data_IF_824186483174
#
_entry.id   IF_824186483174
#
_cell.length_a   1.000
_cell.length_b   1.000
_cell.length_c   1.000
_cell.angle_alpha   90.00
_cell.angle_beta   90.00
_cell.angle_gamma   90.00
#
_symmetry.space_group_name_H-M   'P 1'
#
loop_
_entity.id
_entity.type
_entity.pdbx_description
1 polymer ?
#
# COMPACT_ATOMS: atom_id res chain seq x y z
N UNK A 1 10.36 11.60 22.13
CA UNK A 1 10.38 10.89 20.86
C UNK A 1 11.69 9.86 20.47
N UNK A 2 12.16 8.91 20.19
CA UNK A 2 13.38 8.48 20.28
C UNK A 2 13.60 9.26 19.02
N UNK A 3 13.27 9.62 17.77
CA UNK A 3 13.39 10.58 16.30
C UNK A 3 13.80 11.99 17.04
N UNK A 4 13.24 12.54 18.02
CA UNK A 4 13.56 13.49 18.25
C UNK A 4 14.51 13.76 19.04
N UNK A 5 14.84 12.65 19.59
CA UNK A 5 16.20 13.24 20.22
C UNK A 5 17.64 12.32 19.05
N UNK A 6 17.26 11.73 18.15
CA UNK A 6 18.29 11.31 17.45
C UNK A 6 17.88 12.74 16.45
N UNK A 7 17.24 13.44 16.40
CA UNK A 7 17.44 14.68 14.75
C UNK A 7 18.29 15.78 15.72
N UNK A 8 17.88 15.77 17.36
CA UNK A 8 18.23 16.92 18.26
C UNK A 8 20.14 16.92 18.41
N UNK A 9 20.66 14.91 18.78
CA UNK A 9 21.54 15.25 18.75
C UNK A 9 22.53 15.20 17.63
N UNK A 10 21.80 14.87 16.35
CA UNK A 10 22.45 15.36 14.92
C UNK A 10 22.66 16.82 14.69
N UNK A 11 21.80 17.67 14.88
CA UNK A 11 21.92 19.13 14.68
C UNK A 11 23.16 19.89 16.06
N UNK A 12 23.38 18.82 17.18
CA UNK A 12 24.09 19.65 18.14
C UNK A 12 25.73 19.14 17.87
N UNK A 13 25.93 17.61 16.61
CA UNK A 13 27.00 17.20 16.02
C UNK A 13 27.24 17.94 14.84
N UNK A 14 26.35 18.63 14.32
CA UNK A 14 26.52 19.65 13.14
C UNK A 14 27.28 21.12 13.58
N UNK A 15 26.76 21.26 14.76
CA UNK A 15 27.36 22.67 15.27
C UNK A 15 28.58 22.72 16.52
N UNK A 16 29.34 23.67 15.25
CA UNK A 16 31.11 23.08 16.07
C UNK A 16 30.79 23.96 17.62
N UNK A 17 30.07 24.59 17.88
CA UNK A 17 29.75 25.10 19.53
C UNK A 17 29.69 23.83 20.43
N UNK A 18 28.75 23.21 20.16
CA UNK A 18 28.14 21.67 20.89
C UNK A 18 28.55 20.31 20.64
N UNK A 19 29.60 19.99 19.31
CA UNK A 19 29.90 18.86 19.03
C UNK A 19 30.61 18.25 19.92
N UNK A 20 31.56 19.01 20.93
CA UNK A 20 32.41 18.23 21.51
C UNK A 20 31.70 17.60 22.69
N UNK A 21 30.41 18.23 23.40
CA UNK A 21 29.58 17.79 24.39
C UNK A 21 28.84 16.81 24.02
N UNK A 22 28.87 16.88 22.57
CA UNK A 22 27.47 15.70 21.59
C UNK A 22 28.15 14.63 21.62
N UNK A 23 29.41 14.57 21.15
CA UNK A 23 30.42 13.22 20.61
C UNK A 23 30.96 12.63 22.16
N UNK A 24 31.15 13.45 23.07
CA UNK A 24 31.22 12.75 24.13
C UNK A 24 30.15 12.15 24.86
N UNK A 25 28.81 12.54 24.76
CA UNK A 25 27.61 11.75 25.15
C UNK A 25 27.61 10.02 24.38
N UNK A 26 27.95 10.33 23.54
CA UNK A 26 28.01 9.41 22.22
C UNK A 26 28.93 8.25 22.84
N UNK A 27 30.07 8.84 23.60
CA UNK A 27 31.54 8.15 23.36
C UNK A 27 31.51 7.32 24.57
N UNK A 28 30.39 8.32 25.74
CA UNK A 28 30.30 7.78 26.91
C UNK A 28 28.94 6.73 27.26
N UNK A 29 27.93 6.88 26.20
CA UNK A 29 27.23 5.86 26.09
C UNK A 29 27.90 4.46 26.09
N UNK A 30 29.04 4.05 24.86
CA UNK A 30 29.43 3.06 23.87
C UNK A 30 30.80 2.82 25.29
N UNK A 31 31.35 3.69 26.11
CA UNK A 31 31.60 2.72 27.00
C UNK A 31 31.36 1.69 28.29
N UNK A 32 30.21 1.99 28.27
CA UNK A 32 29.22 1.00 29.34
C UNK A 32 29.22 -0.49 28.61
N UNK A 33 29.40 -0.10 27.23
CA UNK A 33 29.24 -1.51 26.48
C UNK A 33 29.91 -2.70 26.42
N UNK A 34 31.59 -2.23 26.85
CA UNK A 34 32.83 -2.88 26.35
C UNK A 34 32.62 -3.93 27.65
N UNK A 35 32.17 -4.32 28.56
CA UNK A 35 32.39 -5.27 29.76
C UNK A 35 31.45 -6.60 29.41
N UNK A 36 31.60 -7.40 28.06
CA UNK A 36 30.54 -8.68 27.99
C UNK A 36 32.05 -9.03 27.21
N UNK A 37 32.20 -10.09 27.95
CA UNK A 37 33.27 -10.98 27.66
C UNK A 37 32.85 -11.68 26.54
N UNK A 38 33.79 -11.85 25.21
CA UNK A 38 33.58 -12.95 24.42
C UNK A 38 33.61 -14.38 24.84
N UNK A 39 32.05 -15.13 24.68
CA UNK A 39 32.01 -16.67 24.35
C UNK A 39 30.91 -16.83 23.52
N UNK A 40 30.95 -17.92 22.80
CA UNK A 40 30.35 -18.37 22.32
C UNK A 40 29.58 -17.70 20.85
N UNK A 41 29.92 -18.62 19.38
CA UNK A 41 29.06 -18.32 18.72
C UNK A 41 27.66 -17.88 18.43
N UNK A 42 27.32 -17.58 16.87
CA UNK A 42 25.89 -16.73 17.10
C UNK A 42 25.05 -17.85 16.43
N UNK A 43 24.11 -18.21 17.18
CA UNK A 43 22.66 -18.76 16.92
C UNK A 43 22.06 -17.69 16.20
N UNK A 44 21.10 -18.26 14.92
CA UNK A 44 20.77 -17.41 14.17
C UNK A 44 19.71 -16.81 14.90
N UNK A 45 20.20 -15.12 14.73
CA UNK A 45 18.74 -14.04 15.73
C UNK A 45 17.81 -14.34 15.17
N UNK A 46 16.08 -14.79 15.88
CA UNK A 46 15.19 -14.84 15.37
C UNK A 46 14.87 -13.48 15.38
N UNK A 47 14.10 -13.15 14.67
CA UNK A 47 13.65 -11.41 14.13
C UNK A 47 12.26 -11.20 14.31
N UNK A 48 12.99 -10.09 15.33
CA UNK A 48 11.79 -9.51 16.14
C UNK A 48 10.81 -8.62 14.68
N UNK A 49 9.55 -9.02 14.57
CA UNK A 49 8.91 -8.61 14.30
C UNK A 49 8.52 -7.23 13.78
N UNK A 50 8.69 -6.56 12.73
CA UNK A 50 8.64 -5.15 13.16
C UNK A 50 7.23 -4.48 14.10
N UNK A 51 6.56 -4.92 14.26
CA UNK A 51 4.99 -5.20 14.96
C UNK A 51 5.68 -4.81 16.33
N UNK A 52 6.71 -5.35 16.70
CA UNK A 52 7.35 -5.20 18.18
C UNK A 52 7.59 -4.24 18.35
N UNK A 53 8.66 -3.66 17.21
CA UNK A 53 9.30 -2.20 17.29
C UNK A 53 8.53 -1.40 17.45
N UNK A 54 7.63 -1.32 16.56
CA UNK A 54 6.24 -0.16 17.09
C UNK A 54 5.55 -0.59 18.16
N UNK A 55 5.08 -1.63 18.87
CA UNK A 55 4.46 -1.22 19.90
C UNK A 55 5.55 -0.69 20.96
N UNK A 56 7.17 -0.67 20.71
CA UNK A 56 7.54 -0.60 22.22
C UNK A 56 7.94 0.81 21.88
N UNK A 57 8.11 1.62 19.96
CA UNK A 57 8.05 3.07 20.31
C UNK A 57 6.73 3.73 20.55
N UNK A 58 5.69 3.45 20.35
CA UNK A 58 4.50 4.08 20.79
C UNK A 58 3.67 4.10 21.92
N UNK A 59 4.64 3.54 23.07
CA UNK A 59 4.14 3.25 24.29
C UNK A 59 2.35 2.34 25.00
N UNK A 60 2.66 1.21 23.80
CA UNK A 60 1.75 0.44 23.96
C UNK A 60 1.59 -0.12 25.68
N UNK A 61 0.32 0.24 26.41
CA UNK A 61 0.49 0.05 27.85
C UNK A 61 -0.32 -1.32 28.07
N UNK A 62 0.74 -2.43 28.82
CA UNK A 62 0.08 -3.76 29.20
C UNK A 62 -0.18 -3.67 30.87
N UNK A 63 -0.79 -4.09 31.12
CA UNK A 63 -1.61 -3.68 32.45
C UNK A 63 -0.77 -4.22 33.94
N UNK A 64 -1.22 -2.80 34.22
CA UNK A 64 -0.24 -2.85 35.73
C UNK A 64 0.27 -3.55 36.45
N UNK A 65 1.59 -3.41 37.04
CA UNK A 65 2.26 -3.59 38.36
C UNK A 65 3.25 -2.05 38.41
N UNK A 66 2.81 -1.98 39.58
CA UNK A 66 3.79 -1.21 40.40
C UNK A 66 5.06 -0.05 40.07
N UNK A 67 4.81 1.37 40.38
CA UNK A 67 5.82 2.33 40.33
C UNK A 67 7.08 2.12 40.44
N UNK A 68 7.71 2.38 39.61
CA UNK A 68 9.60 2.84 40.27
C UNK A 68 9.65 3.32 38.95
N UNK A 69 10.11 4.88 39.43
CA UNK A 69 11.07 6.00 38.67
C UNK A 69 11.57 5.56 36.98
N UNK A 70 11.18 6.16 36.01
CA UNK A 70 12.33 6.67 34.99
C UNK A 70 12.80 5.99 33.96
N UNK A 71 12.36 4.79 33.80
CA UNK A 71 12.80 3.91 31.92
C UNK A 71 13.03 4.63 30.80
N UNK A 72 12.17 5.27 30.83
CA UNK A 72 12.28 5.86 29.31
C UNK A 72 13.74 6.73 28.73
N UNK A 73 13.92 7.56 29.36
CA UNK A 73 15.50 8.44 29.01
C UNK A 73 16.25 6.68 28.69
N UNK A 74 16.74 5.78 29.68
CA UNK A 74 17.58 4.90 29.15
C UNK A 74 17.70 3.99 28.17
N UNK A 75 16.12 3.47 28.65
CA UNK A 75 15.77 2.54 27.08
C UNK A 75 15.80 3.28 25.68
N UNK A 76 15.67 4.66 25.67
CA UNK A 76 15.88 5.63 24.34
C UNK A 76 17.55 5.73 23.77
N UNK A 77 18.12 5.94 25.35
CA UNK A 77 19.80 5.89 25.42
C UNK A 77 20.52 4.81 24.89
N UNK A 78 20.04 3.61 25.19
CA UNK A 78 20.56 2.14 25.06
C UNK A 78 20.26 1.58 23.53
N UNK A 79 18.92 2.29 23.22
CA UNK A 79 18.74 1.95 21.23
C UNK A 79 19.29 2.63 20.83
N UNK A 80 19.97 4.20 21.20
CA UNK A 80 20.43 5.18 20.27
C UNK A 80 22.25 3.92 20.55
N UNK A 81 22.47 3.90 21.29
CA UNK A 81 23.82 3.26 21.30
C UNK A 81 24.17 1.79 20.72
N UNK A 82 23.10 1.21 20.43
CA UNK A 82 23.03 -0.40 19.78
C UNK A 82 23.47 -0.01 18.11
N UNK A 83 21.97 0.92 17.96
CA UNK A 83 22.38 1.86 16.66
C UNK A 83 23.22 2.33 16.03
N UNK A 84 24.49 2.98 16.95
CA UNK A 84 25.45 3.75 16.66
C UNK A 84 26.64 2.82 17.00
N UNK A 85 26.93 1.99 17.35
CA UNK A 85 28.11 1.22 17.93
C UNK A 85 28.78 0.24 16.74
N UNK A 86 28.02 -0.14 15.71
CA UNK A 86 28.25 -0.91 14.87
C UNK A 86 29.20 -0.27 13.80
N UNK A 87 29.20 0.82 13.92
CA UNK A 87 29.17 2.14 12.69
C UNK A 87 30.92 2.79 13.13
N UNK A 88 31.25 2.86 14.47
CA UNK A 88 31.95 3.27 14.87
C UNK A 88 33.50 3.16 14.90
N UNK A 89 34.65 3.56 14.03
CA UNK A 89 36.10 2.64 14.39
C UNK A 89 36.44 4.06 15.05
N UNK A 90 37.76 3.01 15.97
CA UNK A 90 38.68 3.91 16.64
C UNK A 90 39.58 4.67 16.07
N UNK A 91 39.35 6.01 16.03
CA UNK A 91 40.48 7.37 15.32
C UNK A 91 40.20 8.47 15.69
N UNK A 92 40.79 9.43 16.20
CA UNK A 92 40.52 11.05 16.41
C UNK A 92 40.83 11.14 15.44
N UNK A 93 39.77 12.14 14.48
CA UNK A 93 40.05 13.02 13.52
C UNK A 93 38.61 13.90 12.69
N UNK A 94 38.98 15.11 12.34
CA UNK A 94 37.67 15.67 11.06
C UNK A 94 36.46 14.44 10.63
N UNK A 95 37.17 13.46 10.56
CA UNK A 95 36.98 11.99 9.78
C UNK A 95 36.14 11.79 10.83
N UNK A 96 36.16 11.96 12.28
CA UNK A 96 34.95 11.46 13.39
C UNK A 96 33.74 11.84 13.20
N UNK A 97 33.31 13.32 12.97
CA UNK A 97 32.36 14.07 13.20
C UNK A 97 31.37 13.26 12.03
N UNK A 98 31.88 13.49 10.74
CA UNK A 98 31.63 12.88 9.67
C UNK A 98 30.65 11.30 10.05
N UNK A 99 31.56 10.34 10.47
CA UNK A 99 31.13 9.10 11.00
C UNK A 99 29.84 9.13 11.77
N UNK A 100 30.09 9.89 12.80
CA UNK A 100 28.84 10.24 13.97
C UNK A 100 27.68 10.55 13.25
N UNK A 101 27.21 11.59 12.48
CA UNK A 101 26.79 11.78 11.52
C UNK A 101 25.73 11.05 10.66
N UNK A 102 27.16 10.66 9.81
CA UNK A 102 26.43 8.70 8.93
C UNK A 102 25.92 8.38 10.13
N UNK A 103 26.44 7.68 10.85
CA UNK A 103 25.78 6.74 12.07
C UNK A 103 24.12 6.82 12.45
N UNK A 104 23.83 8.27 12.69
CA UNK A 104 22.55 8.81 12.96
C UNK A 104 21.79 9.12 12.28
N UNK A 105 22.46 9.35 10.68
CA UNK A 105 21.67 9.49 9.70
C UNK A 105 20.97 7.57 9.25
N UNK A 106 21.79 6.88 9.34
CA UNK A 106 21.92 5.77 9.25
C UNK A 106 20.86 5.09 10.07
N UNK A 107 20.88 5.54 11.65
CA UNK A 107 19.92 4.90 12.42
C UNK A 107 18.78 5.82 12.44
N UNK A 108 18.39 7.03 11.97
CA UNK A 108 17.59 8.05 11.50
C UNK A 108 16.89 7.15 10.14
N UNK A 109 17.17 6.84 8.95
CA UNK A 109 16.92 5.90 8.05
C UNK A 109 16.14 4.93 8.07
N UNK A 110 16.57 3.89 9.19
CA UNK A 110 16.28 2.62 9.28
C UNK A 110 14.60 2.48 10.44
N UNK A 111 14.79 3.86 11.17
CA UNK A 111 13.44 3.99 11.86
C UNK A 111 12.45 4.08 10.91
N UNK A 112 12.92 5.40 10.11
CA UNK A 112 11.98 6.08 8.91
C UNK A 112 11.51 4.59 8.09
N UNK A 113 12.37 3.88 7.72
CA UNK A 113 11.85 2.84 7.10
C UNK A 113 11.15 2.15 7.67
N UNK A 114 11.48 1.44 8.89
CA UNK A 114 10.22 0.66 9.76
C UNK A 114 9.41 0.75 9.94
N UNK A 115 9.03 2.60 9.49
CA UNK A 115 7.88 3.19 10.09
C UNK A 115 7.21 2.88 8.89
N UNK A 116 7.61 3.12 7.41
CA UNK A 116 7.24 3.49 6.11
C UNK A 116 6.54 2.09 5.71
N UNK A 117 7.46 1.09 5.68
CA UNK A 117 6.73 -0.49 5.64
C UNK A 117 6.06 -0.92 6.93
N UNK A 118 5.74 -0.22 7.62
CA UNK A 118 4.77 -1.17 8.41
C UNK A 118 3.74 -1.07 7.74
N UNK A 119 2.85 -2.67 7.41
CA UNK A 119 1.70 -2.70 6.47
C UNK A 119 0.84 -2.11 6.81
N UNK A 120 0.48 -1.56 8.30
CA UNK A 120 -1.00 -0.74 8.48
C UNK A 120 -0.61 0.62 8.05
N UNK A 121 0.98 1.13 8.27
CA UNK A 121 1.02 2.49 7.42
C UNK A 121 1.16 2.57 6.42
N UNK A 122 1.71 1.45 5.89
CA UNK A 122 1.54 1.47 4.21
C UNK A 122 0.11 1.66 3.76
N UNK A 123 -0.82 0.44 4.12
CA UNK A 123 -2.28 0.80 4.03
C UNK A 123 -2.81 2.02 3.95
N UNK A 124 -2.73 2.56 5.18
CA UNK A 124 -3.23 4.04 5.37
C UNK A 124 -2.60 5.14 4.47
N UNK A 125 -1.53 5.34 4.12
CA UNK A 125 -0.46 6.01 3.05
C UNK A 125 -1.28 5.93 1.85
N UNK A 126 -1.39 4.37 1.36
CA UNK A 126 -1.80 4.20 0.49
C UNK A 126 -3.61 4.47 -0.31
N UNK A 127 -4.17 3.88 1.00
CA UNK A 127 -5.64 4.61 1.11
C UNK A 127 -5.63 6.49 0.62
N UNK A 128 -5.10 7.55 1.58
CA UNK A 128 -4.98 8.54 1.62
C UNK A 128 -4.59 8.82 0.13
N UNK A 129 -3.44 8.43 -0.04
CA UNK A 129 -2.64 8.89 -1.67
C UNK A 129 -3.23 8.45 -2.54
N UNK A 130 -4.31 7.41 -2.36
CA UNK A 130 -5.48 6.59 -3.79
C UNK A 130 -6.03 7.69 -4.05
N UNK A 131 -6.73 8.84 -2.99
CA UNK A 131 -7.72 9.26 -3.37
C UNK A 131 -7.49 10.84 -3.45
N UNK A 132 -6.26 11.08 -3.41
CA UNK A 132 -5.30 12.62 -3.58
C UNK A 132 -5.39 11.85 -5.17
N UNK A 133 -5.02 11.36 -5.34
CA UNK A 133 -4.50 10.63 -7.10
C UNK A 133 -5.87 10.58 -7.39
N UNK A 134 -6.41 9.98 -7.26
CA UNK A 134 -7.93 9.99 -8.05
C UNK A 134 -8.12 11.71 -7.75
N UNK A 135 -8.36 12.30 -7.18
CA UNK A 135 -9.36 13.73 -6.99
C UNK A 135 -8.53 14.63 -7.84
N UNK A 136 -6.72 14.32 -7.65
CA UNK A 136 -6.11 15.39 -8.68
C UNK A 136 -6.20 15.07 -10.21
N UNK A 137 -6.77 13.46 -10.64
CA UNK A 137 -6.65 13.35 -12.37
C UNK A 137 -8.48 13.50 -12.90
N UNK A 138 -9.34 14.02 -11.21
CA UNK A 138 -10.51 14.29 -12.06
C UNK A 138 -10.74 15.31 -12.03
N UNK A 139 -11.29 16.23 -13.08
CA UNK A 139 -12.05 17.60 -13.41
C UNK A 139 -12.80 17.83 -12.51
N UNK A 140 -12.96 18.58 -11.44
CA UNK A 140 -14.24 18.90 -10.60
C UNK A 140 -15.24 19.78 -11.29
N UNK A 141 -16.17 19.42 -11.80
CA UNK A 141 -16.94 20.03 -12.63
C UNK A 141 -18.63 19.57 -11.68
N UNK A 142 -19.49 20.50 -12.22
CA UNK A 142 -20.87 20.00 -11.93
C UNK A 142 -21.41 18.90 -11.99
N UNK A 143 -20.81 18.06 -13.01
CA UNK A 143 -21.44 16.60 -13.36
C UNK A 143 -21.04 15.60 -12.80
N UNK A 144 -19.95 16.13 -11.88
CA UNK A 144 -19.12 14.70 -11.18
C UNK A 144 -18.97 14.89 -9.90
N UNK A 145 -19.40 14.40 -8.90
CA UNK A 145 -19.68 14.55 -7.44
C UNK A 145 -19.04 13.09 -6.51
N UNK A 146 -17.97 13.84 -6.10
CA UNK A 146 -16.97 12.36 -5.56
C UNK A 146 -17.52 12.12 -3.80
N UNK A 147 -18.35 11.31 -3.65
CA UNK A 147 -18.02 11.12 -1.81
C UNK A 147 -17.55 9.84 -1.42
N UNK A 148 -16.81 10.31 0.01
CA UNK A 148 -15.51 9.19 1.19
C UNK A 148 -16.90 8.85 1.74
N UNK A 149 -16.85 7.41 1.43
CA UNK A 149 -17.23 6.57 2.89
C UNK A 149 -15.88 6.05 3.71
N UNK A 150 -15.79 6.56 4.72
CA UNK A 150 -15.24 5.67 5.54
C UNK A 150 -15.88 4.01 6.60
N UNK A 151 -15.32 3.17 5.51
CA UNK A 151 -16.03 2.13 6.17
C UNK A 151 -14.54 0.69 5.77
N UNK A 152 -14.72 0.16 6.96
CA UNK A 152 -13.80 -1.08 6.85
C UNK A 152 -14.44 -2.67 6.20
N UNK A 153 -13.30 -3.24 6.19
CA UNK A 153 -13.60 -4.61 5.36
C UNK A 153 -14.41 -5.37 6.37
N UNK A 154 -14.06 -5.26 7.64
CA UNK A 154 -14.73 -5.90 8.80
C UNK A 154 -16.19 -5.79 9.01
N UNK A 155 -15.97 -4.26 9.24
CA UNK A 155 -17.72 -3.50 9.19
C UNK A 155 -18.46 -3.69 8.36
N UNK A 156 -18.50 -4.38 7.13
CA UNK A 156 -18.84 -4.69 5.92
C UNK A 156 -19.87 -5.80 6.07
N UNK A 157 -18.68 -6.84 6.77
CA UNK A 157 -18.87 -8.05 6.99
C UNK A 157 -19.60 -8.76 8.01
N UNK A 158 -19.60 -7.68 9.35
CA UNK A 158 -20.59 -7.27 10.06
C UNK A 158 -21.86 -6.91 10.37
N UNK A 159 -21.81 -5.72 8.89
CA UNK A 159 -23.30 -5.03 8.68
C UNK A 159 -24.14 -6.31 8.15
N UNK A 160 -23.42 -7.41 7.20
CA UNK A 160 -24.12 -8.11 6.45
C UNK A 160 -23.98 -9.60 7.29
N UNK A 161 -24.01 -10.07 7.84
CA UNK A 161 -24.24 -10.72 9.33
C UNK A 161 -24.77 -10.63 10.13
N UNK A 162 -25.38 -9.55 10.42
CA UNK A 162 -26.08 -8.68 11.25
C UNK A 162 -27.63 -8.56 10.06
N UNK A 163 -27.51 -8.36 8.94
CA UNK A 163 -28.75 -8.07 8.06
C UNK A 163 -28.97 -10.09 7.45
N UNK A 164 -28.19 -11.20 8.16
CA UNK A 164 -28.54 -11.86 7.65
C UNK A 164 -28.43 -12.78 6.55
N UNK A 165 -27.39 -11.63 5.86
CA UNK A 165 -27.23 -11.98 4.56
C UNK A 165 -28.35 -11.22 3.50
N UNK A 166 -28.57 -10.52 3.61
CA UNK A 166 -30.15 -9.81 2.58
C UNK A 166 -29.67 -8.25 2.50
N UNK A 167 -28.90 -8.09 1.34
CA UNK A 167 -28.58 -6.80 0.90
C UNK A 167 -29.71 -5.62 0.88
N UNK A 168 -30.44 -5.80 1.20
CA UNK A 168 -31.63 -4.84 1.27
C UNK A 168 -31.94 -4.14 2.86
N UNK A 169 -31.21 -5.32 3.32
CA UNK A 169 -31.09 -4.78 5.00
C UNK A 169 -29.96 -4.61 5.52
N UNK A 170 -29.51 -4.54 4.93
CA UNK A 170 -27.59 -3.76 5.42
C UNK A 170 -27.86 -2.06 5.57
N UNK A 171 -27.15 -1.79 6.40
CA UNK A 171 -26.95 -0.56 7.02
C UNK A 171 -26.39 0.28 5.41
N UNK A 172 -25.24 -0.46 5.22
CA UNK A 172 -24.61 0.26 3.82
C UNK A 172 -25.39 0.49 2.04
N UNK A 173 -26.73 -0.76 2.02
CA UNK A 173 -27.79 -0.46 1.03
C UNK A 173 -28.33 0.77 1.71
N UNK A 174 -29.10 1.00 3.06
CA UNK A 174 -29.59 1.86 3.15
C UNK A 174 -29.04 3.18 3.06
N UNK A 175 -27.78 3.44 3.82
CA UNK A 175 -27.07 4.22 3.68
C UNK A 175 -26.91 5.24 2.04
N UNK A 176 -26.75 3.97 1.10
CA UNK A 176 -26.77 4.41 -0.23
C UNK A 176 -27.61 4.93 -1.07
N UNK A 177 -28.94 4.30 -0.88
CA UNK A 177 -30.34 4.15 -1.19
C UNK A 177 -30.61 5.19 -0.55
N UNK A 178 -30.66 6.05 0.77
CA UNK A 178 -31.42 7.16 1.52
C UNK A 178 -30.73 7.91 0.88
N UNK A 179 -29.51 8.05 0.41
CA UNK A 179 -29.12 9.42 0.11
C UNK A 179 -29.02 9.86 -1.09
N UNK A 180 -29.32 8.78 -1.92
CA UNK A 180 -29.82 8.97 -3.45
C UNK A 180 -31.13 8.60 -4.04
N UNK A 181 -31.52 7.80 -4.12
CA UNK A 181 -33.16 7.03 -4.76
C UNK A 181 -34.10 7.66 -3.75
N UNK A 182 -34.27 7.97 -2.19
CA UNK A 182 -35.24 7.95 -1.67
C UNK A 182 -35.71 9.41 -1.81
N UNK A 183 -34.90 10.09 -1.87
CA UNK A 183 -35.25 11.84 -2.13
C UNK A 183 -35.73 12.42 -3.59
N UNK A 184 -36.72 12.84 -3.22
CA UNK A 184 -36.90 13.48 -4.69
C UNK A 184 -36.14 14.38 -5.29
N UNK A 185 -35.69 13.91 -6.51
CA UNK A 185 -34.80 14.84 -7.60
C UNK A 185 -33.27 13.89 -6.97
N UNK A 186 -33.28 12.98 -6.28
CA UNK A 186 -32.25 12.19 -5.69
C UNK A 186 -31.39 11.48 -7.18
N UNK A 187 -30.40 11.62 -7.65
CA UNK A 187 -29.70 10.74 -8.88
C UNK A 187 -29.34 9.44 -8.11
N UNK A 188 -29.38 8.86 -8.85
CA UNK A 188 -28.37 6.98 -8.73
C UNK A 188 -27.09 7.10 -8.73
N UNK A 189 -26.05 6.44 -8.30
CA UNK A 189 -24.80 5.90 -8.08
C UNK A 189 -24.54 5.35 -9.50
N UNK A 190 -23.37 6.04 -9.87
CA UNK A 190 -23.18 5.42 -11.34
C UNK A 190 -22.00 4.65 -10.68
N UNK A 191 -21.27 4.84 -9.63
CA UNK A 191 -20.17 4.13 -9.60
C UNK A 191 -19.78 3.85 -8.01
N UNK A 192 -19.54 3.01 -7.36
CA UNK A 192 -19.51 2.49 -6.12
C UNK A 192 -17.63 1.49 -6.42
N UNK A 193 -16.54 2.86 -5.62
CA UNK A 193 -15.65 2.33 -5.55
C UNK A 193 -14.82 1.14 -4.17
N UNK A 194 -14.94 0.39 -4.11
CA UNK A 194 -14.27 -0.41 -3.31
C UNK A 194 -12.70 0.02 -2.94
N UNK A 195 -11.97 0.20 -1.89
CA UNK A 195 -10.93 0.43 -1.89
C UNK A 195 -10.15 -1.00 -0.94
N UNK A 196 -10.88 -1.55 -1.38
CA UNK A 196 -10.62 -3.04 -1.00
C UNK A 196 -9.90 -4.27 -2.03
N UNK A 197 -9.40 -5.47 -1.69
CA UNK A 197 -8.87 -6.90 -2.07
C UNK A 197 -9.29 -7.56 -2.39
N UNK A 198 -10.21 -7.76 -3.11
CA UNK A 198 -11.33 -9.32 -3.40
C UNK A 198 -10.71 -10.78 -3.60
N UNK A 199 -10.68 -11.60 -3.06
CA UNK A 199 -10.27 -13.54 -3.73
C UNK A 199 -9.06 -13.86 -2.92
N UNK A 200 -9.11 -13.31 -1.84
CA UNK A 200 -8.09 -13.97 -0.72
C UNK A 200 -8.97 -15.30 -0.19
N UNK A 201 -10.02 -15.47 -0.04
CA UNK A 201 -10.97 -16.15 0.41
C UNK A 201 -12.49 -16.61 -0.22
N UNK A 202 -12.91 -17.28 0.26
CA UNK A 202 -14.54 -17.37 -0.10
C UNK A 202 -15.33 -16.52 0.61
N UNK A 203 -15.07 -16.21 1.50
CA UNK A 203 -16.07 -15.31 2.61
C UNK A 203 -16.01 -13.90 1.96
N UNK A 204 -15.17 -13.47 1.56
CA UNK A 204 -14.90 -12.02 1.04
C UNK A 204 -15.02 -11.84 -0.95
N UNK A 205 -15.38 -13.38 -1.12
CA UNK A 205 -16.18 -13.36 -2.22
C UNK A 205 -17.56 -12.76 -2.17
N UNK A 206 -18.12 -14.38 -1.03
CA UNK A 206 -19.59 -13.59 -1.06
C UNK A 206 -19.95 -12.16 -0.30
N UNK A 207 -19.16 -11.80 0.13
CA UNK A 207 -19.30 -9.95 0.12
C UNK A 207 -18.80 -8.92 -0.93
N UNK A 208 -18.26 -9.71 -1.48
CA UNK A 208 -18.54 -8.75 -3.19
C UNK A 208 -19.77 -9.64 -3.61
N UNK A 209 -20.26 -10.31 -4.04
CA UNK A 209 -21.61 -10.35 -4.31
C UNK A 209 -22.55 -9.45 -3.67
N UNK A 210 -22.50 -9.53 -2.19
CA UNK A 210 -23.62 -8.96 -2.06
C UNK A 210 -23.01 -7.00 -2.32
N UNK A 211 -21.93 -6.67 -1.98
CA UNK A 211 -21.75 -5.07 -2.47
C UNK A 211 -21.93 -5.41 -4.04
N UNK A 212 -21.82 -5.87 -4.89
CA UNK A 212 -22.34 -6.10 -6.47
C UNK A 212 -23.86 -6.01 -6.49
N UNK A 213 -24.77 -6.65 -5.45
CA UNK A 213 -26.27 -6.40 -5.35
C UNK A 213 -27.06 -5.10 -5.07
N UNK A 214 -26.12 -4.44 -3.73
CA UNK A 214 -26.52 -3.38 -3.47
C UNK A 214 -26.25 -2.57 -4.67
N UNK A 215 -24.98 -1.90 -5.00
CA UNK A 215 -24.71 -1.00 -6.27
C UNK A 215 -25.61 -1.12 -7.73
N UNK A 216 -25.77 -2.50 -7.99
CA UNK A 216 -27.22 -2.49 -8.43
C UNK A 216 -28.19 -2.07 -8.15
N UNK A 217 -28.80 -2.54 -6.64
CA UNK A 217 -30.06 -2.11 -6.65
C UNK A 217 -30.19 0.32 -6.25
N UNK A 218 -29.15 0.57 -6.23
CA UNK A 218 -28.48 2.10 -6.14
C UNK A 218 -28.31 2.46 -7.57
N UNK A 219 -28.19 1.61 -8.98
CA UNK A 219 -28.26 2.13 -10.17
C UNK A 219 -26.93 2.06 -10.78
N UNK A 220 -25.72 1.99 -9.81
CA UNK A 220 -24.50 1.88 -9.67
C UNK A 220 -24.16 0.82 -10.63
N UNK A 221 -22.81 0.46 -10.31
CA UNK A 221 -21.70 -0.45 -10.63
C UNK A 221 -20.72 -0.50 -9.10
N UNK A 222 -20.25 -1.84 -9.07
CA UNK A 222 -19.07 -1.69 -8.14
C UNK A 222 -17.91 -1.98 -8.69
N UNK A 223 -16.63 -1.36 -8.24
CA UNK A 223 -15.02 -1.85 -8.92
C UNK A 223 -14.31 -1.97 -7.44
N UNK A 224 -13.49 -2.84 -7.84
CA UNK A 224 -12.70 -2.86 -6.31
C UNK A 224 -10.80 -4.20 -7.49
N UNK A 225 -10.51 -3.71 -6.32
CA UNK A 225 -8.98 -4.88 -6.38
C UNK A 225 -9.16 -6.49 -6.62
N UNK A 226 -8.28 -6.91 -7.53
CA UNK A 226 -8.55 -8.53 -7.39
C UNK A 226 -7.07 -9.47 -6.30
N UNK A 227 -7.21 -10.20 -6.11
CA UNK A 227 -6.22 -10.63 -5.64
C UNK A 227 -5.62 -11.82 -6.79
N UNK A 228 -4.33 -11.72 -6.74
CA UNK A 228 -3.31 -12.78 -7.61
C UNK A 228 -4.07 -14.35 -7.30
N UNK A 229 -4.55 -14.09 -6.49
CA UNK A 229 -5.31 -16.23 -5.56
C UNK A 229 -5.98 -16.56 -6.14
N UNK A 230 -6.98 -15.44 -6.94
CA UNK A 230 -8.19 -16.26 -8.54
C UNK A 230 -7.51 -16.96 -9.69
N UNK A 231 -6.18 -16.38 -9.54
CA UNK A 231 -5.83 -17.10 -11.02
C UNK A 231 -4.66 -17.87 -10.35
N UNK A 232 -4.59 -18.53 -9.56
CA UNK A 232 -3.29 -19.43 -8.44
C UNK A 232 -2.27 -19.00 -8.40
N UNK A 233 -2.00 -17.56 -8.42
CA UNK A 233 -1.02 -16.99 -8.35
C UNK A 233 -0.69 -16.20 -6.87
N UNK A 234 -0.05 -16.58 -5.82
CA UNK A 234 0.08 -15.59 -4.86
C UNK A 234 0.70 -14.30 -5.18
N UNK A 235 1.57 -14.11 -5.89
CA UNK A 235 2.31 -12.77 -6.02
C UNK A 235 2.41 -12.45 -8.16
N UNK A 236 1.43 -11.78 -8.62
CA UNK A 236 2.28 -11.53 -9.77
C UNK A 236 3.60 -11.05 -9.76
N UNK A 237 4.56 -10.60 -9.37
CA UNK A 237 5.88 -10.10 -9.14
C UNK A 237 6.52 -11.58 -9.11
N UNK A 238 6.16 -11.89 -8.39
CA UNK A 238 7.09 -13.63 -8.04
C UNK A 238 7.05 -14.55 -9.35
N UNK A 239 5.35 -14.21 -10.12
CA UNK A 239 5.02 -15.09 -11.03
C UNK A 239 4.76 -14.47 -12.01
N UNK A 240 4.92 -13.26 -13.29
CA UNK A 240 4.67 -12.45 -14.05
C UNK A 240 4.17 -13.49 -15.38
N UNK A 241 4.27 -15.03 -15.68
CA UNK A 241 3.68 -15.40 -16.55
C UNK A 241 2.62 -16.62 -16.20
N UNK A 242 1.80 -16.47 -17.13
CA UNK A 242 0.65 -17.21 -16.90
C UNK A 242 0.95 -18.58 -16.81
N UNK A 243 1.99 -19.20 -17.03
CA UNK A 243 2.32 -20.76 -17.85
C UNK A 243 2.95 -20.98 -16.23
N UNK A 244 3.49 -20.16 -15.53
CA UNK A 244 3.61 -20.50 -13.94
C UNK A 244 2.39 -20.55 -12.55
N UNK A 245 1.63 -20.49 -13.53
CA UNK A 245 0.67 -20.48 -12.74
C UNK A 245 0.01 -21.69 -12.09
N UNK A 246 -0.42 -22.09 -11.20
CA UNK A 246 -1.13 -23.16 -10.25
C UNK A 246 -2.52 -22.87 -9.98
N UNK A 247 -3.34 -24.05 -10.46
CA UNK A 247 -5.00 -24.22 -10.13
C UNK A 247 -5.20 -23.55 -8.51
N UNK A 248 -6.09 -22.44 -8.97
CA UNK A 248 -6.42 -21.63 -7.37
C UNK A 248 -6.69 -22.72 -6.72
N UNK A 249 -6.70 -22.46 -5.31
CA UNK A 249 -7.32 -23.20 -4.49
C UNK A 249 -8.73 -23.69 -4.47
N UNK A 250 -9.72 -24.87 -4.30
CA UNK A 250 -10.79 -25.42 -4.54
C UNK A 250 -11.70 -24.77 -4.22
N UNK A 251 -11.83 -24.23 -2.94
CA UNK A 251 -12.82 -23.03 -2.25
C UNK A 251 -12.85 -22.22 -2.70
N UNK A 252 -11.84 -21.28 -3.44
CA UNK A 252 -11.70 -20.21 -4.19
C UNK A 252 -12.22 -20.03 -5.21
N UNK A 253 -11.60 -21.19 -6.13
CA UNK A 253 -12.00 -21.43 -7.40
C UNK A 253 -13.61 -21.45 -7.60
N UNK A 254 -14.57 -22.56 -6.75
CA UNK A 254 -15.82 -22.65 -6.62
C UNK A 254 -16.47 -21.35 -6.26
N UNK A 255 -16.17 -20.75 -5.47
CA UNK A 255 -16.92 -19.70 -4.88
C UNK A 255 -16.92 -18.64 -6.00
N UNK A 256 -15.17 -18.34 -7.11
CA UNK A 256 -15.38 -17.41 -7.96
C UNK A 256 -16.45 -18.23 -9.20
N UNK A 257 -16.07 -19.22 -9.74
CA UNK A 257 -17.00 -19.65 -10.72
C UNK A 257 -18.69 -19.72 -10.10
N UNK A 258 -19.22 -19.86 -9.13
CA UNK A 258 -20.65 -19.29 -8.58
C UNK A 258 -20.62 -17.98 -8.72
N UNK A 259 -20.26 -16.78 -8.22
CA UNK A 259 -20.02 -15.74 -8.21
C UNK A 259 -20.08 -14.84 -9.57
N UNK A 260 -19.37 -15.17 -10.83
CA UNK A 260 -19.50 -15.54 -11.92
C UNK A 260 -20.58 -15.23 -13.08
N UNK A 261 -21.45 -16.83 -12.22
CA UNK A 261 -22.69 -17.37 -13.01
C UNK A 261 -24.09 -16.40 -11.67
N UNK A 262 -23.62 -15.30 -10.88
CA UNK A 262 -24.90 -14.66 -10.07
C UNK A 262 -24.86 -13.40 -11.37
N UNK A 263 -26.28 -12.95 -11.10
CA UNK A 263 -27.05 -12.25 -11.40
C UNK A 263 -26.47 -10.52 -10.91
N UNK A 264 -25.48 -11.02 -9.87
CA UNK A 264 -24.46 -9.60 -9.09
C UNK A 264 -23.30 -9.17 -10.12
N UNK A 265 -23.05 -10.24 -10.60
CA UNK A 265 -21.75 -10.30 -11.65
C UNK A 265 -21.46 -9.21 -12.69
N UNK A 266 -22.62 -8.81 -13.26
CA UNK A 266 -22.98 -7.89 -13.88
C UNK A 266 -22.64 -6.87 -13.53
N UNK A 267 -22.25 -6.45 -12.45
CA UNK A 267 -22.65 -5.48 -11.78
C UNK A 267 -20.89 -4.99 -10.83
N UNK A 268 -20.48 -5.53 -11.36
CA UNK A 268 -18.95 -6.15 -10.41
C UNK A 268 -17.72 -5.90 -11.39
N UNK A 269 -16.86 -4.92 -11.81
CA UNK A 269 -15.51 -4.99 -11.90
C UNK A 269 -14.26 -5.42 -10.68
N UNK A 270 -13.75 -6.47 -11.06
CA UNK A 270 -12.57 -6.42 -10.35
C UNK A 270 -10.88 -5.64 -11.37
N UNK A 271 -10.30 -5.11 -10.54
CA UNK A 271 -9.04 -4.71 -11.89
C UNK A 271 -7.52 -5.27 -10.71
N UNK A 272 -6.60 -5.98 -11.64
CA UNK A 272 -5.33 -6.06 -11.53
C UNK A 272 -3.88 -5.79 -12.30
N UNK A 273 -2.78 -5.76 -11.95
CA UNK A 273 -2.04 -5.59 -10.72
C UNK A 273 -2.26 -4.17 -10.22
N UNK A 274 -1.87 -4.12 -9.11
CA UNK A 274 -1.52 -3.00 -7.98
C UNK A 274 -0.87 -2.01 -8.96
N UNK A 275 -0.65 -0.41 -8.89
CA UNK A 275 0.03 0.70 -9.54
C UNK A 275 0.69 1.47 -8.38
N UNK A 276 1.54 1.96 -8.40
CA UNK A 276 2.66 2.71 -7.71
C UNK A 276 1.69 4.48 -7.74
N UNK A 277 1.70 4.61 -6.55
CA UNK A 277 1.21 5.82 -5.83
C UNK A 277 2.31 6.92 -5.60
N UNK A 278 3.45 6.55 -5.43
CA UNK A 278 4.67 7.33 -5.27
C UNK A 278 5.91 6.54 -5.85
N UNK A 279 7.32 7.85 -5.95
CA UNK A 279 8.10 7.32 -6.09
C UNK A 279 8.81 7.00 -4.75
N UNK A 280 9.77 5.83 -3.92
CA UNK A 280 10.21 5.75 -2.97
C UNK A 280 11.23 7.37 -2.74
N UNK A 281 11.09 7.92 -1.69
CA UNK A 281 11.83 8.67 -0.98
C UNK A 281 13.54 8.54 -1.10
N UNK A 282 14.69 8.96 -1.71
CA UNK A 282 15.90 9.58 -1.98
C UNK A 282 16.17 10.20 -2.90
N UNK A 283 17.53 10.62 -3.05
CA UNK A 283 17.99 11.83 -3.56
C UNK A 283 18.03 12.15 -4.90
N UNK A 284 17.23 10.54 -5.76
CA UNK A 284 17.60 10.43 -7.37
C UNK A 284 15.82 10.55 -7.58
N UNK A 285 15.14 9.78 -6.81
CA UNK A 285 13.55 9.69 -6.80
C UNK A 285 12.69 10.62 -6.61
N UNK A 286 12.65 11.02 -4.90
CA UNK A 286 11.90 11.75 -4.33
C UNK A 286 12.74 12.24 -2.67
N UNK A 287 13.21 13.56 -2.98
CA UNK A 287 14.06 13.71 -2.17
C UNK A 287 13.53 14.68 -0.98
N UNK A 288 14.46 14.41 0.31
CA UNK A 288 13.48 15.65 1.18
C UNK A 288 14.50 16.28 1.72
N UNK A 289 14.11 17.39 1.84
CA UNK A 289 14.93 18.44 2.19
C UNK A 289 15.64 18.21 3.53
N UNK A 290 15.06 17.89 4.50
CA UNK A 290 15.58 17.94 5.53
C UNK A 290 16.63 17.51 6.03
N UNK A 291 17.05 16.05 5.64
CA UNK A 291 18.27 14.73 5.87
C UNK A 291 18.00 14.10 4.50
N UNK A 292 19.23 13.41 4.48
CA UNK A 292 19.83 12.68 3.22
C UNK A 292 18.78 10.98 3.18
N UNK A 293 17.63 10.94 3.25
CA UNK A 293 17.07 9.78 3.29
C UNK A 293 17.05 9.03 2.24
N UNK A 294 17.47 7.45 2.42
CA UNK A 294 17.12 7.08 0.92
C UNK A 294 15.92 5.94 2.03
N UNK A 295 14.80 5.71 1.60
CA UNK A 295 13.58 4.61 1.46
C UNK A 295 13.78 2.95 1.30
N UNK A 296 14.50 3.17 0.05
CA UNK A 296 14.73 1.89 -0.73
C UNK A 296 16.45 1.18 -0.44
N UNK A 297 16.58 0.06 -0.42
CA UNK A 297 18.08 -0.58 -0.43
C UNK A 297 18.40 -0.36 -2.10
N UNK A 298 19.50 -1.01 -2.33
CA UNK A 298 20.36 -0.99 -3.51
C UNK A 298 19.42 -2.32 -4.33
N UNK A 299 18.84 -2.70 -3.76
CA UNK A 299 17.96 -3.78 -4.55
C UNK A 299 16.20 -4.01 -3.52
N UNK A 300 15.61 -2.86 -4.55
CA UNK A 300 14.15 -2.83 -3.66
C UNK A 300 13.56 -3.80 -3.27
N UNK A 301 12.85 -4.37 -2.39
CA UNK A 301 11.82 -5.13 -2.48
C UNK A 301 10.41 -4.85 -2.72
N UNK A 302 10.25 -5.33 -3.24
CA UNK A 302 8.60 -5.38 -3.68
C UNK A 302 7.33 -4.86 -2.90
N UNK A 303 6.97 -5.11 -1.78
CA UNK A 303 6.18 -4.95 -0.90
C UNK A 303 6.93 -3.67 -0.06
N UNK A 304 7.65 -3.19 -0.45
CA UNK A 304 8.17 -2.01 -0.05
C UNK A 304 7.89 -0.85 -0.34
N UNK A 305 7.48 -1.00 -2.09
CA UNK A 305 7.14 -0.24 -2.74
C UNK A 305 5.23 0.49 -1.91
N UNK A 306 4.93 1.94 -2.59
CA UNK A 306 3.50 1.95 -1.91
C UNK A 306 2.39 1.61 -3.25
N UNK A 307 1.76 0.77 -3.18
CA UNK A 307 0.79 0.00 -4.07
C UNK A 307 -0.48 0.85 -3.65
N UNK A 308 -0.95 1.70 -4.88
CA UNK A 308 -2.35 1.61 -4.98
C UNK A 308 -3.55 0.74 -5.39
N UNK A 309 -4.69 0.66 -5.16
CA UNK A 309 -5.34 -0.11 -5.50
C UNK A 309 -5.79 0.24 -7.20
N UNK A 310 -6.00 -0.99 -8.39
CA UNK A 310 -6.10 -0.48 -8.69
C UNK A 310 -7.48 -0.47 -9.72
N UNK A 311 -8.40 -0.26 -9.09
CA UNK A 311 -9.63 0.20 -8.42
C UNK A 311 -10.36 1.61 -8.81
N UNK A 312 -9.05 2.49 -8.05
CA UNK A 312 -9.27 4.03 -8.34
C UNK A 312 -8.51 4.08 -9.73
N UNK A 313 -7.40 3.24 -10.67
CA UNK A 313 -8.01 3.66 -12.01
C UNK A 313 -9.25 3.29 -13.02
N UNK A 314 -9.66 2.42 -12.25
CA UNK A 314 -10.90 2.12 -12.91
C UNK A 314 -12.29 3.38 -13.01
N UNK A 315 -11.64 3.91 -11.66
CA UNK A 315 -12.58 5.03 -11.25
C UNK A 315 -12.59 6.44 -12.44
N UNK A 316 -11.09 6.57 -11.93
CA UNK A 316 -10.91 7.93 -13.17
C UNK A 316 -10.82 7.80 -14.42
N UNK A 317 -10.56 6.27 -14.89
CA UNK A 317 -11.18 6.17 -16.47
C UNK A 317 -12.97 6.18 -16.56
N UNK A 318 -13.52 5.79 -15.76
CA UNK A 318 -14.87 5.88 -15.84
C UNK A 318 -15.11 7.50 -15.93
N UNK A 319 -14.67 8.32 -14.66
CA UNK A 319 -15.42 9.47 -14.27
C UNK A 319 -14.71 10.37 -15.89
N UNK A 320 -13.26 10.07 -16.50
CA UNK A 320 -13.07 10.76 -17.42
C UNK A 320 -13.95 10.33 -18.98
N UNK A 321 -14.50 9.43 -19.03
CA UNK A 321 -15.47 8.77 -20.39
C UNK A 321 -16.66 9.54 -20.15
N UNK A 322 -16.85 9.72 -18.79
CA UNK A 322 -18.59 10.63 -18.46
C UNK A 322 -18.04 11.94 -18.92
N UNK A 323 -16.27 12.59 -18.45
CA UNK A 323 -16.82 14.26 -18.91
C UNK A 323 -16.42 14.43 -20.20
N UNK A 324 -15.83 13.54 -20.46
CA UNK A 324 -15.34 13.66 -22.36
C UNK A 324 -16.84 13.35 -23.34
N UNK A 325 -17.46 13.14 -22.39
CA UNK A 325 -19.19 12.66 -23.19
C UNK A 325 -18.81 11.57 -24.13
N UNK A 326 -18.03 10.85 -24.10
CA UNK A 326 -17.53 9.80 -24.91
C UNK A 326 -18.99 8.42 -24.47
N UNK A 327 -19.58 8.32 -23.95
CA UNK A 327 -20.16 7.43 -23.24
C UNK A 327 -20.01 6.16 -23.09
N UNK A 328 -18.53 6.28 -23.01
CA UNK A 328 -17.71 4.60 -22.51
C UNK A 328 -17.52 3.72 -23.72
N UNK A 329 -17.49 3.96 -25.02
CA UNK A 329 -17.72 3.23 -25.53
C UNK A 329 -16.71 1.63 -25.76
N UNK A 330 -17.45 0.69 -25.74
CA UNK A 330 -16.54 -0.47 -25.70
C UNK A 330 -15.49 -0.89 -26.15
N UNK A 331 -14.40 -1.52 -25.94
CA UNK A 331 -13.28 -1.74 -26.60
C UNK A 331 -12.32 -0.62 -27.08
N UNK A 332 -12.61 0.68 -26.41
CA UNK A 332 -11.43 1.60 -26.24
C UNK A 332 -10.37 1.18 -25.58
N UNK A 333 -9.19 1.51 -25.99
CA UNK A 333 -7.94 1.22 -25.08
C UNK A 333 -7.87 2.98 -24.31
N UNK A 334 -8.21 2.70 -23.08
CA UNK A 334 -7.77 3.63 -22.16
C UNK A 334 -5.92 3.78 -21.46
N UNK A 335 -6.01 5.18 -21.96
CA UNK A 335 -4.62 5.07 -21.06
C UNK A 335 -4.82 6.64 -19.84
N UNK A 336 -4.34 5.68 -18.85
CA UNK A 336 -4.38 6.56 -17.63
C UNK A 336 -3.20 7.59 -17.87
N UNK A 337 -3.72 8.58 -16.34
CA UNK A 337 -2.93 9.74 -16.17
C UNK A 337 -1.62 9.31 -16.00
N UNK A 338 -0.68 10.51 -15.93
CA UNK A 338 0.58 10.10 -15.76
C UNK A 338 1.00 8.90 -13.89
N UNK A 339 1.84 8.01 -14.18
CA UNK A 339 2.00 7.01 -13.01
C UNK A 339 3.21 7.22 -12.72
N UNK A 340 3.95 7.26 -11.36
CA UNK A 340 5.16 6.71 -11.15
C UNK A 340 5.81 5.69 -11.71
N UNK A 341 7.17 5.55 -12.08
CA UNK A 341 7.68 4.27 -12.20
C UNK A 341 9.35 4.56 -11.73
N UNK A 342 9.57 3.64 -11.03
CA UNK A 342 11.39 3.85 -10.31
C UNK A 342 12.13 3.06 -11.13
N UNK A 343 13.12 4.02 -11.46
CA UNK A 343 14.51 3.78 -12.23
C UNK A 343 15.43 3.35 -10.77
N UNK A 344 16.35 2.24 -10.68
CA UNK A 344 17.15 1.74 -9.42
C UNK A 344 18.18 1.16 -10.64
N UNK A 345 19.35 1.27 -9.65
CA UNK A 345 20.42 -0.08 -9.95
C UNK A 345 20.44 -0.90 -9.15
N UNK A 346 20.46 -2.01 -10.24
CA UNK A 346 20.57 -3.59 -9.18
C UNK A 346 21.55 -4.04 -9.01
N UNK A 347 22.80 -3.34 -9.56
CA UNK A 347 24.23 -3.42 -9.32
C UNK A 347 24.77 -4.06 -10.73
N UNK A 348 23.80 -4.59 -11.11
CA UNK A 348 23.97 -5.35 -12.72
C UNK A 348 23.78 -4.17 -14.24
N UNK A 349 23.04 -2.92 -13.46
CA UNK A 349 22.98 -1.73 -14.39
C UNK A 349 21.86 -1.23 -13.99
N UNK A 350 20.90 -0.61 -15.13
CA UNK A 350 19.49 0.33 -14.49
C UNK A 350 18.40 -0.61 -14.44
N UNK A 351 17.65 -0.89 -13.68
CA UNK A 351 16.41 -1.58 -14.00
C UNK A 351 15.34 -0.65 -13.35
N UNK A 352 14.11 -0.91 -13.85
CA UNK A 352 12.74 -0.33 -13.87
C UNK A 352 11.72 -1.33 -12.97
N UNK A 353 11.03 -0.27 -12.30
CA UNK A 353 9.76 -0.76 -11.71
C UNK A 353 9.06 -0.56 -11.96
N UNK A 354 8.23 -1.09 -13.40
CA UNK A 354 6.61 -0.18 -13.62
C UNK A 354 6.02 0.67 -13.16
N UNK A 355 5.31 1.09 -13.47
CA UNK A 355 3.88 1.97 -12.60
C UNK A 355 2.96 1.01 -12.39
N UNK A 356 2.85 0.01 -13.04
CA UNK A 356 2.08 -1.40 -12.44
C UNK A 356 2.08 -2.34 -12.15
N UNK A 357 2.91 -2.86 -11.06
CA UNK A 357 3.70 -3.65 -10.50
C UNK A 357 4.38 -4.04 -11.58
N UNK A 358 4.15 -5.23 -12.66
CA UNK A 358 5.05 -5.75 -13.15
C UNK A 358 5.06 -5.51 -14.77
N UNK A 359 5.74 -5.76 -15.86
CA UNK A 359 5.39 -5.69 -17.38
C UNK A 359 4.63 -7.33 -17.33
N UNK A 360 3.05 -7.11 -18.06
CA UNK A 360 2.39 -7.81 -18.45
C UNK A 360 2.87 -8.75 -19.46
N UNK A 361 3.04 -9.92 -20.13
CA UNK A 361 3.20 -10.25 -21.52
C UNK A 361 1.51 -10.31 -22.40
N UNK A 362 1.59 -10.80 -23.37
CA UNK A 362 0.08 -10.54 -23.66
C UNK A 362 -1.09 -11.81 -23.49
N UNK A 363 -0.26 -13.31 -23.59
CA UNK A 363 -0.80 -14.52 -23.05
C UNK A 363 -1.33 -14.08 -21.41
N UNK A 364 -0.13 -13.24 -20.43
CA UNK A 364 -0.57 -13.23 -19.18
C UNK A 364 -2.08 -12.15 -19.18
N UNK A 365 -1.70 -10.97 -20.04
CA UNK A 365 -2.71 -10.46 -20.06
C UNK A 365 -4.47 -10.66 -20.37
N UNK A 366 -4.28 -12.22 -21.54
CA UNK A 366 -5.49 -12.63 -21.87
C UNK A 366 -6.00 -13.66 -20.75
N UNK A 367 -5.04 -14.16 -19.96
CA UNK A 367 -5.47 -15.17 -18.88
C UNK A 367 -5.88 -14.24 -17.48
N UNK A 368 -5.84 -12.64 -17.43
CA UNK A 368 -6.32 -12.25 -16.45
C UNK A 368 -7.56 -11.86 -16.70
N UNK A 369 -7.82 -11.01 -18.22
CA UNK A 369 -9.06 -10.60 -18.98
C UNK A 369 -10.08 -12.35 -19.10
N UNK A 370 -9.20 -13.34 -19.13
CA UNK A 370 -10.82 -14.64 -19.24
C UNK A 370 -10.91 -14.90 -18.07
N UNK A 371 -10.30 -14.58 -16.96
CA UNK A 371 -10.91 -15.10 -15.70
C UNK A 371 -11.67 -13.61 -15.18
N UNK A 372 -12.29 -12.97 -16.00
CA UNK A 372 -13.25 -11.66 -15.82
C UNK A 372 -12.70 -10.52 -15.01
N UNK A 373 -11.37 -10.96 -14.91
CA UNK A 373 -10.72 -9.55 -14.46
C UNK A 373 -10.17 -8.16 -15.28
N UNK A 374 -10.00 -7.18 -15.05
CA UNK A 374 -10.03 -5.96 -15.79
C UNK A 374 -8.19 -6.02 -15.66
N UNK A 375 -7.35 -6.04 -16.99
CA UNK A 375 -5.81 -6.19 -16.61
C UNK A 375 -5.36 -4.65 -16.51
N UNK A 376 -4.33 -3.66 -15.77
CA UNK A 376 -3.97 -3.00 -15.75
C UNK A 376 -2.58 -3.50 -16.58
N UNK A 377 -2.52 -2.34 -17.76
CA UNK A 377 -0.93 -2.84 -18.31
C UNK A 377 -0.29 -1.77 -18.15
N UNK A 378 1.17 -2.00 -17.61
CA UNK A 378 2.54 -0.91 -17.83
C UNK A 378 2.96 -0.99 -18.88
N UNK A 379 3.42 -0.11 -19.61
CA UNK A 379 3.62 0.53 -21.24
C UNK A 379 5.19 0.60 -20.65
N UNK A 380 5.82 0.16 -21.81
CA UNK A 380 7.45 -0.42 -21.64
C UNK A 380 7.92 1.23 -21.54
N UNK A 381 8.92 1.81 -20.65
CA UNK A 381 9.83 3.18 -20.62
C UNK A 381 8.54 4.31 -20.49
N UNK A 382 7.21 4.30 -20.53
CA UNK A 382 6.26 4.78 -20.08
C UNK A 382 5.75 5.65 -18.66
N UNK A 383 5.51 6.66 -18.21
CA UNK A 383 4.62 6.56 -17.32
C UNK A 383 3.16 6.38 -17.14
N UNK A 384 2.98 5.70 -17.70
CA UNK A 384 1.12 5.55 -17.88
C UNK A 384 1.08 3.81 -18.23
N UNK A 385 -0.19 3.68 -17.90
CA UNK A 385 -0.88 2.06 -17.89
C UNK A 385 -2.13 2.35 -18.88
N UNK A 386 -2.52 0.96 -19.45
CA UNK A 386 -3.26 1.22 -20.27
C UNK A 386 -4.57 0.03 -20.03
N UNK A 387 -5.75 0.13 -19.91
CA UNK A 387 -6.33 -0.43 -19.50
C UNK A 387 -7.60 -1.03 -21.08
N UNK A 388 -7.39 -2.16 -21.68
CA UNK A 388 -8.07 -2.48 -22.74
C UNK A 388 -9.37 -2.68 -23.17
N UNK A 389 -10.09 -2.43 -21.49
CA UNK A 389 -11.59 -2.87 -21.42
C UNK A 389 -12.07 -2.57 -19.96
N UNK A 390 -13.07 -1.90 -19.47
CA UNK A 390 -13.88 -1.98 -18.48
C UNK A 390 -14.31 -3.23 -18.38
N UNK A 391 -14.60 -4.22 -18.00
CA UNK A 391 -15.12 -5.41 -17.68
C UNK A 391 -16.13 -5.78 -16.28
N UNK A 392 -17.34 -6.43 -16.15
CA UNK A 392 -17.41 -6.90 -15.48
C UNK A 392 -17.27 -8.43 -15.24
N UNK A 393 -17.59 -9.04 -13.66
CA UNK A 393 -16.59 -10.47 -13.65
C UNK A 393 -17.86 -11.26 -14.53
N UNK A 394 -18.68 -11.26 -14.88
CA UNK A 394 -19.44 -12.18 -15.52
C UNK A 394 -18.99 -12.93 -16.22
N UNK A 395 -19.83 -14.13 -16.40
CA UNK A 395 -19.05 -15.03 -18.08
C UNK A 395 -19.06 -14.36 -19.38
N UNK A 396 -19.80 -13.32 -19.57
CA UNK A 396 -19.84 -12.96 -20.57
C UNK A 396 -18.83 -11.46 -20.72
N UNK A 397 -18.21 -11.25 -19.89
CA UNK A 397 -17.71 -10.37 -20.01
C UNK A 397 -18.22 -8.73 -20.32
N UNK A 398 -19.21 -8.92 -19.47
CA UNK A 398 -20.16 -7.79 -19.95
C UNK A 398 -19.43 -6.17 -19.87
N UNK A 399 -19.78 -4.99 -20.69
CA UNK A 399 -19.05 -3.86 -20.22
C UNK A 399 -19.33 -3.61 -19.35
N UNK A 400 -18.63 -2.52 -18.42
CA UNK A 400 -18.89 -2.48 -17.04
C UNK A 400 -19.75 -0.62 -16.71
N UNK A 401 -19.76 0.09 -18.34
CA UNK A 401 -20.04 0.97 -18.10
C UNK A 401 -20.22 1.58 -19.56
#
# INVERSE_FOLDING_TARGET
>A
SVFKTLRDMRGRLENPSTYAAAAGELKQGMGVATTVTLADEPQPAQTDTDANLFDRLLGGQSPATERKTSPQLDTVQTLIQRLVAPHLSKGVDLGQQKQFLSAIDDSINQIMRSILHLPQFQALEAAWRGVEWLVGNIEDNEDLQLYLLDASLDELIQDIKASGGQANKTAIYHLLTESSLAIPGGEPWSLVVGHYTFGEDAVTLSLLELLGAISAGCGGVFVAGASPKLLGCDSIDATPDASDWTEPKTGIAQAWQLLRKSQAAQYIGLAMPRFMLRLPYGKKSNPIDSFGFEEMPSRPNHESYLWGNPALICAELVARAWQDGDGGEPGTLRDTGPLPFHIYDDGSGQAIKPCAEVYLNEKTANAIFEAGIIPVLSVRNHDHAIVPRLISIDEAATALV
#
